data_IF_627374456193
#
_entry.id   IF_627374456193
#
_cell.length_a   1.000
_cell.length_b   1.000
_cell.length_c   1.000
_cell.angle_alpha   90.00
_cell.angle_beta   90.00
_cell.angle_gamma   90.00
#
_symmetry.space_group_name_H-M   'P 1'
#
loop_
_entity.id
_entity.type
_entity.pdbx_description
1 polymer ?
#
# COMPACT_ATOMS: atom_id res chain seq x y z
N UNK A 1 -32.01 5.55 -6.30
CA UNK A 1 -31.25 5.92 -6.91
C UNK A 1 -30.12 5.45 -6.41
N UNK A 2 -29.72 4.06 -6.47
CA UNK A 2 -28.77 2.97 -6.12
C UNK A 2 -27.71 3.24 -7.48
N UNK A 3 -26.42 3.51 -7.10
CA UNK A 3 -25.16 3.40 -7.84
C UNK A 3 -24.46 4.81 -8.25
N UNK A 4 -24.42 5.30 -6.67
CA UNK A 4 -22.68 5.73 -7.03
C UNK A 4 -21.46 5.30 -5.51
N UNK A 5 -21.05 3.85 -5.61
CA UNK A 5 -20.20 3.55 -4.43
C UNK A 5 -19.46 2.52 -5.41
N UNK A 6 -18.77 3.17 -6.12
CA UNK A 6 -17.94 2.45 -7.59
C UNK A 6 -16.60 2.86 -6.77
N UNK A 7 -15.56 2.02 -6.23
CA UNK A 7 -13.94 2.09 -6.62
C UNK A 7 -13.23 2.67 -5.65
N UNK A 8 -13.21 2.58 -4.35
CA UNK A 8 -12.21 2.56 -3.84
C UNK A 8 -11.68 1.13 -3.52
N UNK A 9 -11.55 0.81 -4.57
CA UNK A 9 -10.62 -0.49 -4.95
C UNK A 9 -9.28 -0.21 -4.69
N UNK A 10 -8.24 -0.46 -3.82
CA UNK A 10 -7.25 -0.25 -3.58
C UNK A 10 -6.33 -1.10 -4.78
N UNK A 11 -6.11 -0.23 -6.26
CA UNK A 11 -5.37 -0.08 -7.04
C UNK A 11 -4.23 -0.56 -6.65
N UNK A 12 -3.68 -0.92 -6.05
CA UNK A 12 -1.91 -2.00 -6.01
C UNK A 12 -2.43 -2.27 -7.35
N UNK A 13 -2.17 -1.32 -8.30
CA UNK A 13 -2.47 -1.76 -9.89
C UNK A 13 -1.62 -1.41 -10.70
N UNK A 14 -0.51 -1.62 -10.58
CA UNK A 14 0.60 -1.91 -11.66
C UNK A 14 2.11 -2.83 -11.12
N UNK A 15 1.49 -4.23 -10.69
CA UNK A 15 2.66 -4.73 -10.36
C UNK A 15 2.49 -6.52 -11.01
N UNK A 16 1.26 -6.47 -11.72
CA UNK A 16 0.84 -7.78 -12.14
C UNK A 16 1.87 -8.16 -14.10
N UNK A 17 3.17 -8.27 -13.84
CA UNK A 17 3.73 -8.23 -14.54
C UNK A 17 5.05 -9.33 -14.28
N UNK A 18 5.33 -10.51 -13.51
CA UNK A 18 6.38 -10.61 -13.33
C UNK A 18 5.97 -12.18 -12.74
N UNK A 19 5.49 -13.55 -13.50
CA UNK A 19 5.33 -14.41 -12.88
C UNK A 19 6.60 -15.27 -13.36
N UNK A 20 6.77 -16.20 -12.04
CA UNK A 20 7.72 -17.00 -12.04
C UNK A 20 9.21 -16.59 -11.57
N UNK A 21 10.29 -16.48 -10.70
CA UNK A 21 10.00 -17.64 -9.97
C UNK A 21 10.84 -17.46 -8.63
N UNK A 22 10.68 -17.67 -7.10
CA UNK A 22 11.77 -17.05 -6.50
C UNK A 22 10.66 -16.72 -4.56
N UNK A 23 11.16 -17.00 -3.71
CA UNK A 23 10.51 -16.59 -2.56
C UNK A 23 10.90 -15.32 -1.70
N UNK A 24 10.27 -14.54 -2.18
CA UNK A 24 11.01 -13.10 -0.77
C UNK A 24 11.59 -13.84 0.31
N UNK A 25 13.16 -13.46 0.44
CA UNK A 25 13.72 -13.88 1.49
C UNK A 25 13.21 -13.11 2.68
N UNK A 26 12.34 -12.33 2.57
CA UNK A 26 11.55 -11.24 3.59
C UNK A 26 11.03 -12.84 4.81
N UNK A 27 11.37 -12.71 6.05
CA UNK A 27 11.13 -14.08 6.90
C UNK A 27 9.23 -13.93 7.12
N UNK A 28 9.02 -14.18 6.50
CA UNK A 28 7.86 -14.88 7.46
C UNK A 28 7.07 -14.59 8.83
N UNK A 29 8.00 -14.61 9.43
CA UNK A 29 8.09 -14.76 11.14
C UNK A 29 8.62 -13.51 11.94
N UNK A 30 8.65 -12.18 11.42
CA UNK A 30 9.11 -11.07 11.45
C UNK A 30 8.07 -10.45 12.40
N UNK A 31 8.36 -10.03 13.36
CA UNK A 31 7.80 -8.93 14.29
C UNK A 31 8.09 -7.56 13.97
N UNK A 32 7.16 -6.55 13.83
CA UNK A 32 7.54 -5.38 13.32
C UNK A 32 6.52 -4.37 13.90
N UNK A 33 6.87 -3.24 13.85
CA UNK A 33 5.88 -2.09 14.13
C UNK A 33 6.33 -1.15 13.09
N UNK A 34 5.36 -0.56 12.01
CA UNK A 34 6.14 0.40 10.97
C UNK A 34 5.03 1.31 10.60
N UNK A 35 5.85 2.52 10.30
CA UNK A 35 4.53 3.51 9.06
C UNK A 35 5.00 3.61 7.64
N UNK A 36 4.56 4.29 6.85
CA UNK A 36 4.61 3.87 5.43
C UNK A 36 3.94 5.11 5.27
N UNK A 37 4.50 5.76 4.05
CA UNK A 37 3.76 6.86 3.53
C UNK A 37 4.04 6.42 1.71
N UNK A 38 2.02 6.65 1.56
CA UNK A 38 2.12 6.00 -0.28
C UNK A 38 1.79 7.33 -0.71
N UNK A 39 2.36 7.50 -1.85
CA UNK A 39 2.44 9.00 -2.47
C UNK A 39 1.95 8.31 -4.35
N UNK A 40 0.58 8.74 -4.43
CA UNK A 40 0.28 8.18 -6.41
C UNK A 40 0.26 9.81 -7.29
N UNK A 41 0.99 10.27 -7.87
CA UNK A 41 0.87 11.01 -8.89
C UNK A 41 0.71 10.73 -10.26
N UNK A 42 -0.22 11.14 -10.74
CA UNK A 42 -0.58 11.20 -12.26
C UNK A 42 -0.56 12.56 -12.72
N UNK A 43 0.10 12.45 -13.70
CA UNK A 43 0.60 14.29 -14.44
C UNK A 43 -0.41 14.50 -15.22
N UNK A 44 -1.11 13.31 -15.70
CA UNK A 44 -2.60 13.13 -16.36
C UNK A 44 -3.56 14.11 -16.44
N UNK A 45 -3.71 14.22 -14.93
CA UNK A 45 -4.92 14.22 -14.26
C UNK A 45 -4.49 15.89 -13.34
N UNK A 46 -3.40 16.02 -12.93
CA UNK A 46 -2.87 16.72 -12.22
C UNK A 46 -2.88 16.64 -11.27
N UNK A 47 -2.85 15.13 -10.69
CA UNK A 47 -3.48 14.65 -9.36
C UNK A 47 -2.13 14.29 -8.30
N UNK A 48 -2.32 14.39 -6.97
CA UNK A 48 -1.37 13.93 -6.38
C UNK A 48 -2.21 13.44 -4.73
N UNK A 49 -2.50 12.21 -4.32
CA UNK A 49 -3.08 11.50 -3.83
C UNK A 49 -1.73 11.03 -2.62
N UNK A 50 -2.10 11.20 -1.07
CA UNK A 50 -0.82 10.71 -0.14
C UNK A 50 -1.64 10.32 1.23
N UNK A 51 -1.64 8.65 1.32
CA UNK A 51 -1.62 7.88 2.04
C UNK A 51 -0.63 7.18 3.08
N UNK A 52 -1.19 7.34 4.52
CA UNK A 52 -0.34 7.08 5.54
C UNK A 52 -0.73 5.79 6.12
N UNK A 53 0.23 4.80 6.04
CA UNK A 53 0.17 3.37 6.51
C UNK A 53 0.62 2.96 7.89
N UNK A 54 -0.18 2.79 8.78
CA UNK A 54 0.71 1.91 10.34
C UNK A 54 0.46 0.68 9.76
N UNK A 55 1.22 0.14 10.21
CA UNK A 55 1.48 -2.17 10.31
C UNK A 55 1.83 -2.15 11.74
N UNK A 56 1.72 -3.22 11.83
CA UNK A 56 1.84 -4.28 13.03
C UNK A 56 1.97 -5.92 12.25
N UNK A 57 3.01 -6.18 12.11
CA UNK A 57 3.16 -8.07 11.79
C UNK A 57 3.76 -8.89 12.95
N UNK A 58 3.14 -9.80 12.98
CA UNK A 58 3.55 -10.74 14.05
C UNK A 58 3.19 -12.06 13.15
N UNK A 59 3.90 -13.40 13.00
CA UNK A 59 3.85 -14.11 11.77
C UNK A 59 2.88 -14.05 10.58
N UNK A 60 1.77 -14.77 11.00
CA UNK A 60 0.85 -15.02 9.43
C UNK A 60 0.04 -13.70 9.65
N UNK A 61 0.00 -13.04 11.20
CA UNK A 61 -1.01 -11.77 11.95
C UNK A 61 -0.25 -10.69 11.24
N UNK A 62 -1.50 -9.72 11.24
CA UNK A 62 -0.96 -8.04 10.49
C UNK A 62 -2.40 -7.40 10.69
N UNK A 63 -1.79 -6.24 11.51
CA UNK A 63 -2.60 -5.26 11.16
C UNK A 63 -2.34 -3.95 10.22
N UNK A 64 -2.90 -3.46 9.33
CA UNK A 64 -3.01 -1.97 8.80
C UNK A 64 -4.08 -1.42 9.17
N UNK A 65 -3.34 0.02 9.56
CA UNK A 65 -4.18 1.84 9.51
C UNK A 65 -3.81 1.96 8.54
N UNK A 66 -5.02 2.81 7.43
CA UNK A 66 -4.30 3.12 6.10
C UNK A 66 -5.39 4.61 6.44
N UNK A 67 -4.73 5.66 6.41
CA UNK A 67 -5.37 6.82 6.29
C UNK A 67 -5.46 7.79 5.03
N UNK A 68 -6.89 7.90 4.28
CA UNK A 68 -6.77 8.08 3.27
C UNK A 68 -7.51 10.11 2.72
N UNK A 69 -6.66 10.56 2.64
CA UNK A 69 -6.82 12.18 2.12
C UNK A 69 -7.03 12.42 0.94
N UNK A 70 -8.06 12.33 -0.14
CA UNK A 70 -8.28 12.88 -1.58
C UNK A 70 -9.24 13.80 -0.84
N UNK A 71 -8.54 14.93 -2.12
CA UNK A 71 -9.49 16.14 -2.53
C UNK A 71 -10.04 15.08 -4.14
N UNK A 72 -11.40 15.74 -3.06
CA UNK A 72 -12.87 14.57 -4.51
C UNK A 72 -12.43 16.12 -5.90
N UNK A 73 -13.15 15.21 -6.89
CA UNK A 73 -13.75 15.93 -7.41
C UNK A 73 -14.69 16.81 -7.29
N UNK A 74 -15.30 16.79 -6.60
CA UNK A 74 -16.44 18.10 -6.31
C UNK A 74 -15.59 18.70 -4.74
N UNK A 75 -14.04 18.85 -4.73
CA UNK A 75 -13.72 20.32 -3.69
C UNK A 75 -13.84 19.62 -1.96
N UNK A 76 -14.78 18.70 -1.93
CA UNK A 76 -14.74 18.75 -0.57
C UNK A 76 -13.96 17.30 -0.20
N UNK A 77 -12.67 18.08 0.69
CA UNK A 77 -11.52 16.46 1.04
C UNK A 77 -12.64 15.31 1.78
N UNK A 78 -12.46 14.32 0.45
CA UNK A 78 -12.93 12.45 1.27
C UNK A 78 -11.40 12.12 2.57
N UNK A 79 -11.80 12.55 3.57
CA UNK A 79 -11.21 11.40 4.94
C UNK A 79 -11.78 10.09 5.35
N UNK A 80 -11.22 9.07 5.45
CA UNK A 80 -11.20 8.11 6.06
C UNK A 80 -10.23 6.99 6.56
N UNK A 81 -10.40 6.57 7.56
CA UNK A 81 -9.26 5.97 8.05
C UNK A 81 -9.96 4.33 7.68
N UNK A 82 -9.02 3.01 7.28
CA UNK A 82 -9.39 1.93 7.02
C UNK A 82 -8.64 1.06 8.18
N UNK A 83 -9.38 0.25 8.78
CA UNK A 83 -8.27 -0.60 9.91
C UNK A 83 -8.48 -1.91 9.07
N UNK A 84 -7.64 -2.93 8.72
CA UNK A 84 -7.39 -3.76 8.10
C UNK A 84 -6.61 -5.41 9.02
N UNK A 85 -7.42 -6.11 9.75
CA UNK A 85 -6.59 -6.97 10.49
C UNK A 85 -6.89 -7.95 10.24
N UNK A 86 -5.78 -9.20 9.69
CA UNK A 86 -5.70 -10.59 9.72
C UNK A 86 -5.03 -10.94 11.13
N UNK A 87 -6.12 -11.95 11.60
CA UNK A 87 -6.19 -12.50 13.35
C UNK A 87 -5.33 -13.95 13.21
N UNK A 88 -4.91 -14.56 11.96
CA UNK A 88 -4.48 -15.48 12.01
C UNK A 88 -5.85 -16.70 11.20
N UNK A 89 -6.92 -16.12 10.90
CA UNK A 89 -8.08 -16.95 10.47
C UNK A 89 -9.12 -16.16 9.70
N UNK A 90 -9.67 -15.20 10.12
CA UNK A 90 -10.19 -14.21 9.58
C UNK A 90 -9.80 -12.65 9.39
N UNK A 91 -9.91 -12.26 7.86
CA UNK A 91 -9.93 -10.51 7.75
C UNK A 91 -10.93 -10.23 8.51
N UNK A 92 -10.47 -8.70 8.85
CA UNK A 92 -11.77 -8.24 9.51
C UNK A 92 -11.30 -6.50 9.12
N UNK A 93 -12.18 -6.72 8.53
CA UNK A 93 -11.45 -4.31 7.78
C UNK A 93 -12.99 -3.76 8.48
N UNK A 94 -12.69 -2.32 9.13
CA UNK A 94 -13.34 -1.43 9.14
C UNK A 94 -12.90 -0.08 8.66
N UNK A 95 -13.96 0.71 8.49
CA UNK A 95 -13.82 1.53 7.17
C UNK A 95 -14.88 3.04 8.22
N UNK A 96 -13.70 3.87 8.62
CA UNK A 96 -14.29 5.37 9.21
C UNK A 96 -14.22 6.16 8.60
N UNK A 97 -15.70 7.00 8.30
CA UNK A 97 -15.03 8.50 7.51
C UNK A 97 -15.71 9.30 8.32
N UNK A 98 -15.21 10.73 8.07
CA UNK A 98 -15.10 11.48 8.65
C UNK A 98 -16.42 12.79 7.95
N UNK A 99 -17.01 13.13 8.87
CA UNK A 99 -18.50 13.78 9.04
C UNK A 99 -18.21 14.43 7.87
N UNK A 100 -19.63 14.55 6.33
CA UNK A 100 -19.80 15.19 5.06
C UNK A 100 -20.90 16.32 5.23
N UNK A 101 -20.46 17.14 4.30
CA UNK A 101 -21.73 17.95 4.03
C UNK A 101 -22.72 17.12 2.83
N UNK A 102 -23.93 17.02 3.46
CA UNK A 102 -25.11 16.54 2.80
C UNK A 102 -25.40 17.31 1.48
N UNK A 103 -26.07 17.32 0.53
CA UNK A 103 -26.66 18.33 -0.49
C UNK A 103 -27.38 19.40 -0.24
N UNK A 104 -27.87 19.02 1.30
CA UNK A 104 -28.39 20.63 1.86
C UNK A 104 -27.53 21.51 2.71
N UNK A 105 -26.59 21.00 3.00
CA UNK A 105 -25.20 21.72 3.23
C UNK A 105 -25.49 21.22 4.73
N UNK A 106 -25.26 20.57 5.25
CA UNK A 106 -25.45 20.27 6.61
C UNK A 106 -24.30 18.70 6.91
N UNK A 107 -24.10 18.80 7.95
CA UNK A 107 -23.00 17.90 8.26
C UNK A 107 -23.63 16.53 8.95
N UNK A 108 -23.50 15.77 8.21
CA UNK A 108 -23.62 14.45 8.72
C UNK A 108 -23.24 13.82 8.84
N UNK A 109 -22.90 12.73 9.79
CA UNK A 109 -22.41 11.69 10.61
C UNK A 109 -22.49 10.02 9.51
N UNK A 110 -21.35 9.66 9.06
CA UNK A 110 -22.00 8.32 8.33
C UNK A 110 -21.26 7.43 9.14
N UNK A 111 -21.64 6.01 9.60
CA UNK A 111 -21.86 5.21 10.35
C UNK A 111 -20.65 4.30 9.58
N UNK A 112 -19.63 3.68 10.88
CA UNK A 112 -18.65 3.09 10.67
C UNK A 112 -19.49 1.56 9.49
N UNK A 113 -18.45 1.10 8.53
CA UNK A 113 -18.71 -0.06 7.80
C UNK A 113 -17.74 -1.01 8.53
N UNK A 114 -18.43 -2.25 8.74
CA UNK A 114 -17.54 -3.38 9.14
C UNK A 114 -17.92 -4.88 8.41
N UNK A 115 -16.66 -5.68 8.35
CA UNK A 115 -17.39 -7.00 7.42
C UNK A 115 -16.08 -7.59 8.60
N UNK A 116 -16.39 -8.81 8.21
CA UNK A 116 -15.23 -10.14 8.78
C UNK A 116 -15.39 -11.24 8.12
N UNK A 117 -14.39 -11.73 7.13
CA UNK A 117 -14.60 -13.07 6.50
C UNK A 117 -13.13 -13.92 6.40
N UNK A 118 -13.34 -15.10 5.84
CA UNK A 118 -12.38 -15.33 5.54
C UNK A 118 -11.58 -14.93 4.31
N UNK A 119 -10.17 -15.02 4.26
CA UNK A 119 -9.60 -14.48 2.85
C UNK A 119 -9.87 -15.30 1.94
N UNK A 120 -9.66 -14.89 0.72
CA UNK A 120 -9.45 -15.24 -0.83
C UNK A 120 -8.16 -15.60 -0.85
N UNK A 121 -7.95 -17.07 -1.45
CA UNK A 121 -6.68 -17.10 -2.14
C UNK A 121 -5.63 -16.03 -2.68
N UNK A 122 -4.79 -15.46 -2.13
CA UNK A 122 -3.81 -14.22 -2.88
C UNK A 122 -4.10 -13.26 -2.42
N UNK A 123 -5.01 -13.11 -1.33
CA UNK A 123 -5.44 -11.73 -1.09
C UNK A 123 -4.54 -11.31 -0.10
N UNK A 124 -3.85 -12.28 1.07
CA UNK A 124 -3.16 -11.80 2.11
C UNK A 124 -1.64 -11.13 1.73
N UNK A 125 -1.64 -11.75 0.65
CA UNK A 125 -0.45 -11.54 0.01
C UNK A 125 -0.02 -10.20 -0.70
N UNK A 126 -0.95 -9.58 -1.20
CA UNK A 126 -1.96 -8.68 -2.22
C UNK A 126 -1.75 -7.69 -0.96
N UNK A 127 -2.13 -7.95 0.27
CA UNK A 127 -2.39 -6.84 1.63
C UNK A 127 -0.86 -6.74 1.92
N UNK A 128 -0.14 -7.54 2.04
CA UNK A 128 1.44 -7.26 2.90
C UNK A 128 2.18 -6.58 1.72
N UNK A 129 2.17 -5.63 1.32
CA UNK A 129 3.06 -4.44 0.11
C UNK A 129 4.45 -4.39 0.94
N UNK A 130 4.80 -4.90 1.92
CA UNK A 130 5.90 -5.09 2.47
C UNK A 130 6.90 -6.10 2.46
N UNK A 131 5.95 -6.95 1.64
CA UNK A 131 6.31 -8.54 1.35
C UNK A 131 6.61 -8.33 -0.48
N UNK A 132 7.36 -8.37 -1.17
CA UNK A 132 7.54 -8.74 -2.58
C UNK A 132 8.92 -9.32 -3.05
N UNK A 133 8.57 -10.51 -4.03
CA UNK A 133 9.63 -10.92 -4.60
C UNK A 133 10.33 -10.32 -5.94
N UNK A 134 11.32 -10.25 -5.79
CA UNK A 134 12.41 -9.54 -6.58
C UNK A 134 13.37 -10.73 -7.63
N UNK A 135 13.78 -10.32 -8.74
CA UNK A 135 14.39 -11.32 -9.64
C UNK A 135 14.99 -10.03 -10.19
N UNK A 136 16.63 -10.71 -10.32
CA UNK A 136 17.40 -10.20 -10.60
C UNK A 136 18.67 -9.81 -9.72
N UNK A 137 19.99 -8.82 -10.58
CA UNK A 137 20.74 -8.34 -9.62
C UNK A 137 20.50 -7.44 -8.60
N UNK A 138 20.51 -7.08 -7.32
CA UNK A 138 21.08 -6.16 -6.64
C UNK A 138 22.04 -5.30 -6.36
N UNK A 139 22.10 -4.04 -6.14
CA UNK A 139 22.79 -3.16 -5.98
C UNK A 139 22.62 -2.72 -4.64
N UNK A 140 23.57 -1.65 -3.65
CA UNK A 140 23.82 -1.05 -2.94
C UNK A 140 22.05 -0.03 -2.59
N UNK A 141 21.52 -0.13 -2.28
CA UNK A 141 20.41 1.10 -2.28
C UNK A 141 20.18 2.29 -1.59
N UNK A 142 21.30 2.12 -0.56
CA UNK A 142 21.72 3.08 0.78
C UNK A 142 20.86 3.05 2.14
N UNK A 143 20.55 3.96 3.06
CA UNK A 143 19.79 3.60 3.93
C UNK A 143 18.10 4.03 3.58
N UNK A 144 17.29 3.35 3.91
CA UNK A 144 15.81 3.65 4.29
C UNK A 144 15.88 3.25 5.71
N UNK A 145 14.79 4.36 6.45
CA UNK A 145 14.01 4.43 7.69
C UNK A 145 15.31 4.14 9.05
N UNK A 146 16.47 4.19 8.45
CA UNK A 146 17.98 3.99 9.37
C UNK A 146 18.37 2.70 9.11
N UNK A 147 17.83 1.51 7.89
CA UNK A 147 17.98 0.23 7.90
C UNK A 147 19.12 0.28 6.57
N UNK A 148 20.08 -0.40 6.41
CA UNK A 148 20.75 -0.55 5.23
C UNK A 148 19.71 -0.97 3.81
N UNK A 149 20.05 -1.00 2.89
CA UNK A 149 18.74 -1.99 1.73
C UNK A 149 19.40 -2.39 0.65
N UNK A 150 19.11 -3.38 0.17
CA UNK A 150 19.61 -3.79 -1.39
C UNK A 150 18.45 -2.79 -2.37
N UNK A 151 19.56 -2.36 -3.27
CA UNK A 151 18.33 -2.09 -4.12
C UNK A 151 18.22 -3.05 -5.65
N UNK A 152 16.78 -3.51 -5.72
CA UNK A 152 16.15 -3.97 -6.85
C UNK A 152 16.08 -2.98 -7.74
N UNK A 153 15.76 -3.10 -9.30
CA UNK A 153 15.34 -2.14 -10.34
C UNK A 153 15.07 -3.22 -11.25
N UNK A 154 14.32 -3.13 -11.93
CA UNK A 154 13.19 -3.99 -13.02
C UNK A 154 13.10 -2.84 -14.54
N UNK A 155 13.06 -3.06 -15.51
CA UNK A 155 12.73 -1.80 -16.42
C UNK A 155 12.21 -2.78 -17.67
N UNK A 156 10.94 -1.89 -18.03
CA UNK A 156 10.65 -2.98 -19.29
C UNK A 156 9.71 -2.20 -20.17
N UNK A 157 10.37 -2.38 -21.49
CA UNK A 157 10.34 -1.53 -22.12
C UNK A 157 9.02 -2.37 -23.35
N UNK A 158 7.91 -1.67 -23.45
CA UNK A 158 7.22 -2.02 -24.58
C UNK A 158 7.02 -0.88 -25.74
N UNK A 159 6.68 -1.10 -26.81
CA UNK A 159 6.86 -0.12 -27.90
C UNK A 159 6.12 1.35 -27.44
N UNK A 160 5.51 1.40 -26.95
CA UNK A 160 4.31 2.40 -26.53
C UNK A 160 4.73 3.21 -25.00
N UNK A 161 5.27 2.44 -24.29
CA UNK A 161 5.24 2.60 -22.75
C UNK A 161 6.93 1.94 -22.21
N UNK A 162 7.37 2.91 -21.62
CA UNK A 162 8.51 2.35 -20.44
C UNK A 162 7.96 2.24 -18.58
N UNK A 163 7.82 1.19 -18.20
CA UNK A 163 7.51 0.97 -17.21
C UNK A 163 8.60 0.44 -16.28
N UNK A 164 9.12 1.26 -15.28
CA UNK A 164 10.20 1.42 -14.08
C UNK A 164 9.39 0.95 -12.91
N UNK A 165 10.03 0.14 -12.53
CA UNK A 165 10.10 -0.32 -11.37
C UNK A 165 11.13 -0.39 -10.11
N UNK A 166 11.65 -0.20 -8.81
CA UNK A 166 12.71 0.00 -7.67
C UNK A 166 11.83 -0.43 -6.52
N UNK A 167 12.64 -1.28 -6.34
CA UNK A 167 12.45 -1.66 -4.52
C UNK A 167 13.92 -1.60 -3.98
N UNK A 168 13.82 -0.86 -2.21
CA UNK A 168 15.00 -0.85 -1.87
C UNK A 168 14.58 -1.52 -0.66
N UNK A 169 14.75 -2.88 -0.54
CA UNK A 169 14.68 -4.23 0.27
C UNK A 169 15.44 -4.27 1.80
N UNK A 170 15.00 -4.24 2.88
CA UNK A 170 15.85 -4.13 4.09
C UNK A 170 17.28 -5.42 3.73
N UNK A 171 18.16 -5.22 4.04
CA UNK A 171 19.35 -5.93 3.33
C UNK A 171 19.29 -7.35 4.20
N UNK A 172 19.37 -6.89 5.99
CA UNK A 172 18.44 -7.92 7.17
C UNK A 172 17.66 -8.84 6.81
N UNK A 173 16.25 -8.15 6.58
CA UNK A 173 15.30 -8.79 7.20
C UNK A 173 14.32 -9.12 5.73
N UNK A 174 14.75 -8.81 4.57
CA UNK A 174 14.05 -8.78 2.89
C UNK A 174 12.98 -7.99 3.05
N UNK A 175 12.23 -7.03 3.85
CA UNK A 175 11.19 -6.67 3.66
C UNK A 175 11.27 -5.05 3.12
N UNK A 176 10.46 -5.17 2.40
CA UNK A 176 10.22 -3.64 1.07
C UNK A 176 10.26 -2.45 1.92
N UNK A 177 11.57 -1.46 2.28
CA UNK A 177 10.94 -0.28 3.23
C UNK A 177 11.00 1.21 1.89
N UNK A 178 11.14 0.71 0.64
CA UNK A 178 10.94 1.57 -0.32
C UNK A 178 10.17 0.94 -1.57
N UNK A 179 9.30 1.38 -2.25
CA UNK A 179 9.61 1.13 -3.94
C UNK A 179 8.97 2.47 -4.69
N UNK A 180 8.99 2.28 -5.97
CA UNK A 180 8.92 3.44 -6.74
C UNK A 180 8.31 2.64 -8.00
N UNK A 181 6.96 2.74 -8.31
CA UNK A 181 6.79 2.66 -9.82
C UNK A 181 6.28 3.63 -10.39
N UNK A 182 6.88 3.79 -11.73
CA UNK A 182 6.25 4.80 -12.85
C UNK A 182 6.14 4.01 -14.34
N UNK A 183 4.99 4.55 -14.96
CA UNK A 183 4.89 4.70 -16.43
C UNK A 183 5.25 5.57 -17.14
N UNK A 184 6.01 5.53 -17.89
CA UNK A 184 6.24 6.37 -18.94
C UNK A 184 5.73 6.33 -20.44
N UNK A 185 4.91 7.30 -20.86
CA UNK A 185 4.53 7.25 -22.10
C UNK A 185 5.41 7.57 -23.32
N UNK A 186 5.98 7.16 -24.11
CA UNK A 186 6.69 7.26 -25.58
C UNK A 186 5.87 8.00 -26.53
N UNK A 187 4.17 7.87 -26.93
CA UNK A 187 3.07 8.35 -27.75
C UNK A 187 3.79 9.90 -27.37
N UNK A 188 3.02 10.21 -26.41
CA UNK A 188 3.65 11.56 -25.76
C UNK A 188 4.38 12.91 -24.55
N UNK A 189 5.76 11.58 -24.83
CA UNK A 189 6.63 11.54 -24.28
C UNK A 189 6.52 12.68 -22.81
N UNK A 190 5.88 11.53 -21.89
CA UNK A 190 5.65 11.94 -20.66
C UNK A 190 5.49 10.87 -19.28
N UNK A 191 5.21 11.15 -18.22
CA UNK A 191 5.34 10.02 -17.23
C UNK A 191 3.47 10.19 -16.94
N UNK A 192 3.62 9.02 -17.27
CA UNK A 192 2.03 8.59 -16.70
C UNK A 192 1.16 8.93 -15.51
N UNK A 193 2.06 8.05 -15.03
CA UNK A 193 1.76 8.36 -13.18
C UNK A 193 2.83 7.77 -12.58
N UNK A 194 3.44 8.03 -11.36
CA UNK A 194 4.37 7.56 -10.55
C UNK A 194 3.59 7.06 -8.68
N UNK A 195 3.48 5.83 -8.60
CA UNK A 195 3.37 5.27 -7.28
C UNK A 195 4.49 5.49 -6.21
N UNK A 196 4.75 6.01 -5.38
CA UNK A 196 5.85 6.01 -4.21
C UNK A 196 5.66 5.63 -3.03
N UNK A 197 6.20 4.04 -2.47
CA UNK A 197 5.69 3.80 -1.03
C UNK A 197 7.29 4.10 -0.26
N UNK A 198 6.89 4.72 0.81
CA UNK A 198 8.47 4.86 1.47
C UNK A 198 7.95 4.84 2.68
N UNK A 199 8.77 3.52 3.81
CA UNK A 199 8.64 4.03 4.76
C UNK A 199 9.27 4.97 6.01
N UNK A 200 8.73 5.36 6.80
CA UNK A 200 9.41 6.55 7.87
C UNK A 200 9.64 5.70 8.90
N UNK A 201 9.11 4.65 9.21
CA UNK A 201 9.78 4.41 10.38
C UNK A 201 9.66 2.68 10.72
N UNK A 202 10.25 1.85 11.22
CA UNK A 202 10.60 0.87 11.95
C UNK A 202 10.89 0.24 12.59
N UNK A 203 9.99 -0.57 13.59
CA UNK A 203 10.55 -1.39 15.02
C UNK A 203 10.60 -2.24 14.70
N UNK A 204 11.44 -3.06 15.11
CA UNK A 204 11.95 -4.65 15.43
C UNK A 204 11.45 -4.89 16.67
N UNK A 205 10.68 -6.20 16.70
CA UNK A 205 10.53 -6.49 18.08
C UNK A 205 9.11 -7.07 18.84
N UNK A 206 8.65 -8.06 19.84
CA UNK A 206 7.61 -8.23 20.33
C UNK A 206 6.42 -7.52 19.83
N UNK A 207 5.17 -7.51 19.18
CA UNK A 207 3.93 -7.15 19.04
C UNK A 207 2.88 -7.52 19.95
N UNK A 208 1.66 -7.04 20.77
CA UNK A 208 0.94 -7.64 21.61
C UNK A 208 -0.07 -8.28 20.75
N UNK A 209 -0.70 -9.26 21.66
CA UNK A 209 -1.73 -10.01 20.80
C UNK A 209 -3.06 -8.75 20.67
N UNK A 210 -2.87 -8.02 21.72
CA UNK A 210 -4.47 -6.92 21.49
C UNK A 210 -3.78 -6.04 19.96
N UNK A 211 -2.75 -5.99 19.30
CA UNK A 211 -2.86 -5.22 18.09
C UNK A 211 -3.62 -6.00 17.23
N UNK A 212 -3.83 -7.43 17.36
CA UNK A 212 -4.58 -8.42 16.12
C UNK A 212 -5.87 -8.57 16.68
N UNK A 213 -6.74 -7.65 17.56
CA UNK A 213 -8.29 -7.32 18.09
C UNK A 213 -8.90 -7.33 16.66
N UNK A 214 -9.94 -7.75 17.04
CA UNK A 214 -10.91 -7.43 15.74
C UNK A 214 -11.42 -5.86 16.02
N UNK A 215 -11.55 -5.08 15.19
CA UNK A 215 -11.89 -3.74 15.18
C UNK A 215 -13.10 -3.08 15.42
#
# INVERSE_FOLDING_TARGET
>A
MKNLLLLVVLTVGLGAFIKECGPSRAAKNLEFEGAWVLVNESEIVGGKEEQNARVWARKDRFKIIAQHKSTGSTGDPIESEVTTVFDGQDLHVKTVFAPRRNYQGEMTEIPPESNSRKPVPGELDGLRFWIKSFVGKAGPGGQVAGRDTLLYSVKARRPDAESTEQAWVDAKTGLVLRSNNSLFSRQVNMTMGRETLECSSIRYGAVPDTAFAKP
#
